data_IF_237253631091
#
_entry.id   IF_237253631091
#
_cell.length_a   1.000
_cell.length_b   1.000
_cell.length_c   1.000
_cell.angle_alpha   90.00
_cell.angle_beta   90.00
_cell.angle_gamma   90.00
#
_symmetry.space_group_name_H-M   'P 1'
#
loop_
_entity.id
_entity.type
_entity.pdbx_description
1 polymer ?
#
# COMPACT_ATOMS: atom_id res chain seq x y z
N UNK A 1 -17.15 -13.35 0.71
CA UNK A 1 -16.15 -14.28 -0.35
C UNK A 1 -14.75 -14.29 0.56
N UNK A 2 -14.31 -16.21 0.93
CA UNK A 2 -13.53 -15.96 1.31
C UNK A 2 -11.72 -15.77 1.02
N UNK A 3 -11.03 -15.59 1.69
CA UNK A 3 -9.62 -15.58 1.44
C UNK A 3 -9.27 -16.43 1.92
N UNK A 4 -8.01 -16.56 1.61
CA UNK A 4 -6.92 -17.90 2.27
C UNK A 4 -5.62 -17.33 2.53
N UNK A 5 -5.33 -16.11 2.81
CA UNK A 5 -4.44 -15.48 3.81
C UNK A 5 -4.74 -13.81 3.88
N UNK A 6 -3.77 -13.71 5.17
CA UNK A 6 -4.16 -12.17 5.86
C UNK A 6 -3.56 -11.27 5.26
N UNK A 7 -3.45 -10.02 5.09
CA UNK A 7 -2.96 -8.74 4.78
C UNK A 7 -1.66 -8.72 4.77
N UNK A 8 -1.25 -9.24 6.23
CA UNK A 8 0.53 -9.27 6.31
C UNK A 8 1.06 -10.20 5.76
N UNK A 9 0.40 -11.69 5.08
CA UNK A 9 1.16 -12.40 4.10
C UNK A 9 1.00 -11.50 3.08
N UNK A 10 0.24 -10.80 2.39
CA UNK A 10 0.08 -10.44 1.25
C UNK A 10 1.29 -9.06 1.46
N UNK A 11 1.46 -8.52 2.41
CA UNK A 11 2.72 -7.80 2.08
C UNK A 11 3.85 -8.27 1.78
N UNK A 12 4.29 -9.37 2.77
CA UNK A 12 5.30 -10.42 2.28
C UNK A 12 5.91 -10.76 1.18
N UNK A 13 4.75 -10.75 0.06
CA UNK A 13 4.68 -10.88 -1.19
C UNK A 13 4.90 -10.18 -2.17
N UNK A 14 4.03 -9.09 -1.97
CA UNK A 14 3.98 -7.31 -2.70
C UNK A 14 4.94 -6.61 -2.35
N UNK A 15 5.64 -6.30 -1.20
CA UNK A 15 6.79 -5.41 -0.84
C UNK A 15 7.92 -5.94 -1.95
N UNK A 16 8.89 -6.80 -1.75
CA UNK A 16 9.59 -7.01 -2.49
C UNK A 16 9.92 -6.72 -4.18
N UNK A 17 8.53 -7.32 -4.57
CA UNK A 17 8.23 -7.04 -6.55
C UNK A 17 7.61 -5.17 -6.26
N UNK A 18 7.38 -4.58 -5.54
CA UNK A 18 7.53 -3.07 -5.46
C UNK A 18 8.53 -2.54 -4.78
N UNK A 19 9.77 -3.04 -4.27
CA UNK A 19 11.04 -2.68 -3.76
C UNK A 19 11.63 -2.41 -5.37
N UNK A 20 11.39 -3.84 -6.17
CA UNK A 20 12.26 -3.53 -7.95
C UNK A 20 11.72 -2.67 -8.18
N UNK A 21 10.40 -2.43 -8.06
CA UNK A 21 9.56 -1.41 -9.25
C UNK A 21 10.25 0.16 -8.75
N UNK A 22 10.47 0.44 -7.42
CA UNK A 22 11.06 1.67 -7.09
C UNK A 22 12.59 1.88 -7.53
N UNK A 23 12.95 0.74 -7.70
CA UNK A 23 14.50 1.13 -8.00
C UNK A 23 15.29 1.89 -9.16
N UNK A 24 14.56 2.59 -9.92
CA UNK A 24 14.94 3.41 -11.11
C UNK A 24 14.64 4.86 -10.47
N UNK A 25 14.18 4.95 -9.03
CA UNK A 25 13.93 6.48 -8.09
C UNK A 25 15.14 6.55 -7.32
N UNK A 26 16.51 5.19 -7.03
CA UNK A 26 16.88 5.26 -5.70
C UNK A 26 16.57 4.36 -5.12
N UNK A 27 17.77 4.44 -3.96
CA UNK A 27 17.38 3.12 -2.77
C UNK A 27 16.16 3.41 -1.91
N UNK A 28 15.21 2.31 -1.91
CA UNK A 28 14.36 2.50 -1.10
C UNK A 28 14.25 1.69 -0.15
N UNK A 29 13.59 1.81 1.20
CA UNK A 29 13.18 1.04 2.15
C UNK A 29 11.57 0.74 2.50
N UNK A 30 11.60 -0.45 3.05
CA UNK A 30 10.08 -0.79 3.27
C UNK A 30 9.80 -0.48 4.76
N UNK A 31 9.13 0.64 5.34
CA UNK A 31 9.17 0.96 6.76
C UNK A 31 7.54 0.68 7.30
N UNK A 32 7.11 -0.53 8.04
CA UNK A 32 5.93 -0.21 9.50
C UNK A 32 6.31 0.03 10.11
N UNK A 33 6.04 1.46 9.90
CA UNK A 33 6.78 2.76 11.15
C UNK A 33 6.20 2.55 12.41
N UNK A 34 7.65 2.58 13.29
CA UNK A 34 7.15 2.18 14.76
C UNK A 34 7.56 3.85 15.60
N UNK A 35 7.03 4.80 15.89
CA UNK A 35 7.86 5.86 16.08
C UNK A 35 8.59 5.90 17.59
N UNK A 36 9.06 4.65 18.04
CA UNK A 36 10.14 4.58 18.94
C UNK A 36 11.49 3.92 18.24
N UNK A 37 11.11 3.93 17.13
CA UNK A 37 12.31 3.37 16.47
C UNK A 37 13.04 4.17 15.54
N UNK A 38 12.53 4.76 14.68
CA UNK A 38 12.93 5.43 13.12
C UNK A 38 12.63 6.97 13.64
N UNK A 39 12.17 7.43 14.80
CA UNK A 39 12.05 8.44 15.52
C UNK A 39 13.16 9.03 16.34
N UNK A 40 14.44 8.58 16.56
CA UNK A 40 15.46 8.46 17.47
C UNK A 40 16.54 9.57 16.90
N UNK A 41 17.27 9.96 17.80
CA UNK A 41 18.10 10.88 17.54
C UNK A 41 19.30 10.39 16.58
N UNK A 42 19.57 9.15 16.69
CA UNK A 42 20.73 8.61 15.84
C UNK A 42 20.04 8.12 14.25
N UNK A 43 18.80 8.25 13.90
CA UNK A 43 18.12 8.09 13.14
C UNK A 43 18.25 9.64 12.14
N UNK A 44 17.90 10.24 13.01
CA UNK A 44 17.85 11.76 12.18
C UNK A 44 19.23 12.72 12.01
N UNK A 45 20.45 12.07 12.77
CA UNK A 45 21.40 12.74 12.77
C UNK A 45 22.02 12.03 11.44
N UNK A 46 21.54 10.42 11.49
CA UNK A 46 22.22 9.70 10.49
C UNK A 46 21.78 10.10 9.06
N UNK A 47 20.54 10.93 8.98
CA UNK A 47 19.89 11.20 7.72
C UNK A 47 19.94 12.61 7.57
N UNK A 48 20.76 12.98 7.95
CA UNK A 48 20.71 15.31 7.99
C UNK A 48 20.96 15.42 6.52
N UNK A 49 20.56 15.80 5.67
CA UNK A 49 20.50 16.77 4.91
C UNK A 49 20.10 15.72 3.68
N UNK A 50 19.62 14.81 3.93
CA UNK A 50 18.99 14.01 2.96
C UNK A 50 17.15 14.08 2.39
N UNK A 51 17.23 13.89 1.16
CA UNK A 51 15.89 13.98 0.80
C UNK A 51 15.16 12.93 0.21
N UNK A 52 14.14 12.65 0.25
CA UNK A 52 13.09 11.71 -0.03
C UNK A 52 11.75 11.38 -0.44
N UNK A 53 11.38 10.97 -1.62
CA UNK A 53 9.75 10.76 -1.76
C UNK A 53 9.41 9.43 -0.52
N UNK A 54 8.05 9.64 -0.38
CA UNK A 54 7.37 8.60 0.64
C UNK A 54 6.17 8.37 0.09
N UNK A 55 6.06 7.18 0.17
CA UNK A 55 4.68 6.35 -0.54
C UNK A 55 4.01 5.60 0.56
N UNK A 56 2.64 5.77 1.10
CA UNK A 56 1.54 4.76 1.67
C UNK A 56 1.68 3.87 0.28
N UNK A 57 1.73 2.62 1.20
CA UNK A 57 1.26 1.24 0.08
C UNK A 57 0.65 0.31 0.74
N UNK A 58 -0.62 0.07 0.04
CA UNK A 58 -1.74 -1.18 0.91
C UNK A 58 -1.18 -2.48 0.00
N UNK A 59 -1.02 -3.62 0.56
CA UNK A 59 -1.55 -4.70 0.11
C UNK A 59 -2.96 -5.09 0.25
N UNK A 60 -3.20 -5.68 -0.62
CA UNK A 60 -4.71 -6.27 -0.73
C UNK A 60 -4.51 -8.12 -0.70
N UNK A 61 -5.41 -8.52 -0.26
CA UNK A 61 -5.47 -10.05 -0.52
C UNK A 61 -6.69 -10.45 -1.48
N UNK A 62 -6.55 -11.45 -2.40
CA UNK A 62 -7.49 -12.26 -3.43
C UNK A 62 -8.42 -12.35 -2.73
N UNK A 63 -9.20 -12.66 -3.25
CA UNK A 63 -10.75 -13.44 -2.76
C UNK A 63 -10.71 -14.12 -4.06
N UNK A 64 -11.15 -15.54 -3.51
CA UNK A 64 -11.49 -16.57 -4.33
C UNK A 64 -12.58 -17.56 -3.87
N UNK A 65 -13.96 -17.70 -5.04
CA UNK A 65 -15.03 -18.52 -4.47
C UNK A 65 -14.84 -19.88 -4.44
N UNK A 66 -13.67 -20.86 -5.16
CA UNK A 66 -13.75 -21.86 -6.02
C UNK A 66 -11.78 -22.49 -5.88
N UNK A 67 -11.84 -23.46 -5.51
CA UNK A 67 -10.21 -24.25 -5.62
C UNK A 67 -10.05 -23.87 -7.30
N UNK A 68 -8.82 -23.27 -7.75
CA UNK A 68 -8.54 -23.15 -9.15
C UNK A 68 -8.75 -22.30 -9.82
N UNK A 69 -10.17 -21.64 -9.62
CA UNK A 69 -10.52 -20.53 -10.01
C UNK A 69 -9.83 -19.86 -10.63
N UNK A 70 -9.95 -19.47 -12.22
CA UNK A 70 -9.31 -18.41 -13.01
C UNK A 70 -9.54 -17.17 -12.93
N UNK A 71 -11.18 -16.98 -11.65
CA UNK A 71 -11.56 -15.57 -11.51
C UNK A 71 -11.16 -15.09 -9.97
N UNK A 72 -10.16 -14.03 -9.83
CA UNK A 72 -9.82 -13.66 -8.84
C UNK A 72 -10.61 -12.40 -9.00
N UNK A 73 -11.08 -12.07 -7.22
CA UNK A 73 -11.47 -11.15 -7.18
C UNK A 73 -10.78 -10.19 -5.81
N UNK A 74 -10.99 -8.65 -6.26
CA UNK A 74 -10.31 -7.74 -4.80
C UNK A 74 -11.01 -6.69 -4.61
N UNK A 75 -10.82 -6.20 -3.53
CA UNK A 75 -11.63 -5.13 -2.80
C UNK A 75 -10.72 -4.07 -2.07
N UNK A 76 -10.74 -2.93 -2.58
CA UNK A 76 -10.04 -1.59 -2.14
C UNK A 76 -11.16 -1.15 -1.03
N UNK A 77 -10.80 -0.91 0.47
CA UNK A 77 -12.17 -0.87 1.56
C UNK A 77 -12.24 0.57 1.38
N UNK A 78 -13.25 1.36 1.39
CA UNK A 78 -13.28 2.86 1.94
C UNK A 78 -12.18 3.40 2.28
N UNK A 79 -12.35 2.67 3.59
CA UNK A 79 -11.33 3.22 4.79
C UNK A 79 -9.82 3.29 4.13
N UNK A 80 -9.04 2.35 3.00
CA UNK A 80 -8.10 3.18 2.77
C UNK A 80 -8.30 4.01 1.93
N UNK A 81 -9.29 4.54 1.02
CA UNK A 81 -9.68 5.39 0.07
C UNK A 81 -9.38 6.71 1.09
N UNK A 82 -9.82 6.63 2.00
CA UNK A 82 -9.70 7.73 3.46
C UNK A 82 -8.27 8.22 3.75
N UNK A 83 -7.44 7.16 3.94
CA UNK A 83 -5.89 7.17 4.45
C UNK A 83 -5.94 7.92 2.93
N UNK A 84 -5.91 7.44 1.96
CA UNK A 84 -5.29 8.27 0.79
C UNK A 84 -5.33 9.12 0.06
N UNK A 85 -7.05 9.84 0.42
CA UNK A 85 -7.48 11.55 0.75
C UNK A 85 -6.80 12.28 1.76
N UNK A 86 -6.15 11.60 2.85
CA UNK A 86 -5.48 12.18 3.78
C UNK A 86 -4.04 12.26 3.57
N UNK A 87 -3.71 11.16 2.74
CA UNK A 87 -2.50 11.39 2.22
C UNK A 87 -1.98 12.21 1.08
N UNK A 88 -2.94 12.13 0.15
CA UNK A 88 -2.79 13.02 -0.73
C UNK A 88 -2.82 14.53 -0.94
N UNK A 89 -3.20 15.39 0.36
CA UNK A 89 -3.32 16.52 1.02
C UNK A 89 -2.12 16.47 1.71
N UNK A 90 -1.47 15.71 2.23
CA UNK A 90 0.12 15.85 2.59
C UNK A 90 0.84 16.16 1.14
N UNK A 91 1.21 15.46 0.03
CA UNK A 91 1.21 15.16 -0.88
C UNK A 91 2.04 14.39 -1.33
N UNK A 92 1.54 12.99 -0.40
CA UNK A 92 1.84 11.65 -0.03
C UNK A 92 1.11 10.58 -1.56
N UNK A 93 1.77 10.00 -2.30
CA UNK A 93 1.20 9.19 -2.97
C UNK A 93 0.65 7.41 -2.33
N UNK A 94 -0.64 7.04 -2.47
CA UNK A 94 -0.80 5.98 -1.61
C UNK A 94 -0.94 4.76 -3.25
N UNK A 95 0.27 4.08 -3.13
CA UNK A 95 -0.43 2.79 -3.71
C UNK A 95 -0.67 1.46 -3.03
N UNK A 96 -1.32 0.71 -4.15
CA UNK A 96 -2.51 -0.52 -3.51
C UNK A 96 -1.71 -1.72 -4.60
N UNK A 97 -1.34 -3.36 -4.27
CA UNK A 97 -1.15 -4.24 -4.66
C UNK A 97 -1.61 -4.90 -4.02
N UNK A 98 -2.11 -6.05 -5.54
CA UNK A 98 -2.57 -7.43 -5.21
C UNK A 98 -2.06 -8.33 -6.03
N UNK A 99 -1.14 -9.67 -5.49
CA UNK A 99 -1.10 -10.55 -6.65
C UNK A 99 -2.20 -11.48 -6.92
N UNK A 100 -2.11 -11.95 -7.88
CA UNK A 100 -3.08 -12.42 -8.98
C UNK A 100 -3.00 -14.05 -8.87
N UNK A 101 -3.14 -14.27 -7.76
CA UNK A 101 -3.01 -16.01 -6.98
C UNK A 101 -4.29 -16.41 -6.47
N UNK A 102 -4.13 -17.70 -7.14
CA UNK A 102 -5.32 -18.50 -6.20
C UNK A 102 -4.81 -19.62 -5.08
N UNK A 103 -3.37 -19.59 -5.21
CA UNK A 103 -2.73 -20.22 -4.01
C UNK A 103 -1.79 -19.88 -3.47
N UNK A 104 -1.91 -19.37 -1.94
CA UNK A 104 -0.58 -19.39 -1.61
C UNK A 104 0.99 -19.05 -1.70
N UNK A 105 1.26 -20.40 -2.51
CA UNK A 105 2.75 -20.83 -2.78
C UNK A 105 2.59 -20.47 -4.32
N UNK A 106 1.96 -19.57 -4.97
CA UNK A 106 2.05 -19.13 -5.86
C UNK A 106 2.43 -17.52 -6.29
N UNK A 107 2.13 -17.25 -4.84
CA UNK A 107 2.29 -15.09 -4.64
C UNK A 107 3.37 -14.69 -5.04
N UNK A 108 4.64 -16.00 -5.19
CA UNK A 108 6.12 -14.99 -6.05
C UNK A 108 5.96 -15.02 -7.15
N UNK A 109 5.36 -15.55 -7.92
CA UNK A 109 5.52 -16.31 -9.30
C UNK A 109 4.11 -15.36 -9.78
N UNK A 110 2.99 -15.10 -9.13
CA UNK A 110 2.15 -14.75 -9.76
C UNK A 110 2.15 -12.91 -10.30
N UNK A 111 1.51 -12.63 -11.14
CA UNK A 111 1.57 -10.74 -11.54
C UNK A 111 1.11 -10.85 -10.76
N UNK A 112 1.05 -9.16 -10.53
CA UNK A 112 0.98 -8.51 -9.54
C UNK A 112 -0.04 -6.87 -10.46
N UNK A 113 -1.03 -6.62 -10.05
CA UNK A 113 -1.61 -5.50 -10.49
C UNK A 113 -1.57 -4.36 -9.19
N UNK A 114 -1.22 -3.04 -9.83
CA UNK A 114 -0.78 -2.34 -8.74
C UNK A 114 -2.08 -0.81 -9.38
N UNK A 115 -2.80 0.27 -8.31
CA UNK A 115 -3.16 0.89 -8.11
C UNK A 115 -3.30 2.11 -7.33
N UNK A 116 -2.69 3.52 -8.25
CA UNK A 116 -3.00 4.37 -7.50
C UNK A 116 -4.21 4.44 -7.32
N UNK A 117 -3.91 5.20 -5.75
CA UNK A 117 -5.32 5.36 -5.24
C UNK A 117 -5.34 6.69 -4.49
N UNK A 118 -4.50 7.66 -5.19
CA UNK A 118 -3.76 9.07 -4.55
C UNK A 118 -5.17 9.95 -4.98
N UNK A 119 -5.69 9.57 -5.17
CA UNK A 119 -7.03 10.78 -6.21
C UNK A 119 -7.81 10.44 -6.02
N UNK A 120 -8.48 8.99 -5.35
CA UNK A 120 -10.04 8.40 -5.61
C UNK A 120 -10.55 8.74 -4.41
N UNK A 121 -12.02 9.61 -3.77
CA UNK A 121 -12.40 9.41 -3.20
C UNK A 121 -14.38 8.65 -3.14
N UNK A 122 -14.11 7.42 -2.68
CA UNK A 122 -15.52 6.84 -2.25
C UNK A 122 -15.82 6.72 -1.34
N UNK A 123 -17.40 6.76 -1.00
CA UNK A 123 -17.95 6.28 0.17
C UNK A 123 -18.61 5.06 0.38
N UNK A 124 -17.86 4.15 -0.76
CA UNK A 124 -18.14 2.76 -1.06
C UNK A 124 -16.75 1.95 -0.80
N UNK A 125 -16.93 0.68 -0.86
CA UNK A 125 -15.94 -0.07 -1.54
C UNK A 125 -15.66 -0.18 -2.51
N UNK A 126 -14.71 -0.11 -3.41
CA UNK A 126 -14.25 -0.58 -4.69
C UNK A 126 -14.23 -2.21 -4.94
N UNK A 127 -14.74 -2.76 -5.53
CA UNK A 127 -14.49 -4.03 -6.23
C UNK A 127 -14.40 -4.14 -7.22
N UNK A 128 -13.68 -5.17 -7.77
CA UNK A 128 -12.96 -5.42 -9.03
C UNK A 128 -12.47 -7.04 -9.33
N UNK A 129 -13.05 -7.87 -10.36
CA UNK A 129 -12.44 -8.88 -10.81
C UNK A 129 -11.70 -9.12 -11.94
N UNK A 130 -10.83 -10.07 -12.09
CA UNK A 130 -10.12 -10.42 -12.95
C UNK A 130 -9.98 -12.13 -13.50
N UNK A 131 -9.72 -11.85 -14.95
CA UNK A 131 -9.30 -13.09 -15.51
C UNK A 131 -8.04 -13.26 -15.84
N UNK A 132 -7.92 -14.62 -15.02
CA UNK A 132 -5.90 -14.98 -14.95
C UNK A 132 -6.13 -16.42 -16.67
N UNK A 133 -4.51 -16.43 -17.11
CA UNK A 133 -4.27 -17.52 -17.58
C UNK A 133 -4.02 -18.08 -16.49
N UNK A 134 -3.44 -20.03 -16.99
CA UNK A 134 -2.85 -20.82 -15.96
C UNK A 134 -1.73 -19.95 -15.27
N UNK A 135 -0.76 -19.55 -15.94
CA UNK A 135 0.31 -19.33 -15.94
C UNK A 135 0.36 -17.77 -14.54
N UNK A 136 -1.09 -17.18 -14.46
CA UNK A 136 -1.61 -16.05 -13.19
C UNK A 136 -1.05 -15.23 -13.76
N UNK A 137 -1.38 -15.19 -15.19
CA UNK A 137 -0.96 -13.72 -16.38
C UNK A 137 -2.52 -12.67 -15.65
N UNK A 138 -2.57 -11.33 -15.70
CA UNK A 138 -3.66 -11.39 -16.33
C UNK A 138 -4.23 -11.04 -17.83
N UNK A 139 -5.55 -11.78 -17.81
CA UNK A 139 -6.41 -11.85 -19.26
C UNK A 139 -7.37 -10.88 -19.56
N UNK A 140 -7.71 -10.01 -18.47
CA UNK A 140 -9.02 -9.50 -18.41
C UNK A 140 -9.30 -8.74 -17.27
N UNK A 141 -9.23 -7.30 -16.78
CA UNK A 141 -10.15 -7.16 -15.27
C UNK A 141 -11.52 -5.98 -16.20
N UNK A 142 -12.06 -6.04 -14.73
CA UNK A 142 -13.47 -5.39 -14.71
C UNK A 142 -13.87 -4.90 -13.42
N UNK A 143 -13.56 -3.37 -13.29
CA UNK A 143 -13.67 -3.06 -12.16
C UNK A 143 -13.68 -1.13 -12.72
N UNK A 144 -14.48 -0.18 -11.67
CA UNK A 144 -14.35 0.87 -11.58
C UNK A 144 -13.05 1.51 -11.37
N UNK A 145 -12.15 0.96 -10.94
CA UNK A 145 -10.55 1.18 -11.17
C UNK A 145 -9.96 0.39 -11.73
N UNK A 146 -8.71 1.51 -12.57
CA UNK A 146 -8.00 0.68 -13.67
C UNK A 146 -6.69 0.39 -12.61
N UNK A 147 -6.18 -0.89 -13.31
CA UNK A 147 -4.74 -0.91 -12.70
C UNK A 147 -3.62 0.06 -13.65
N UNK A 148 -2.95 0.75 -12.47
CA UNK A 148 -1.62 1.37 -13.83
C UNK A 148 -0.14 0.70 -13.67
N UNK A 149 -0.07 1.03 -14.57
CA UNK A 149 1.68 0.35 -15.34
C UNK A 149 2.49 0.94 -14.31
N UNK A 150 3.49 0.32 -14.12
CA UNK A 150 5.14 0.22 -13.49
C UNK A 150 5.34 1.69 -13.76
N UNK A 151 5.41 1.65 -15.39
CA UNK A 151 6.05 3.36 -15.80
C UNK A 151 5.46 4.72 -14.97
N UNK A 152 3.75 4.38 -15.18
CA UNK A 152 3.07 5.61 -14.61
C UNK A 152 3.10 5.27 -12.91
N UNK A 153 3.59 4.28 -12.42
CA UNK A 153 3.87 4.62 -10.75
C UNK A 153 4.93 5.40 -10.88
N UNK A 154 6.18 5.17 -11.15
CA UNK A 154 7.92 5.58 -11.13
C UNK A 154 7.32 7.15 -11.40
N UNK A 155 6.83 7.09 -12.52
CA UNK A 155 6.31 8.75 -12.89
C UNK A 155 5.38 9.13 -11.98
N UNK A 156 4.58 9.15 -11.17
CA UNK A 156 3.85 9.83 -10.03
C UNK A 156 4.50 9.63 -8.96
N UNK A 157 5.69 8.79 -8.27
CA UNK A 157 6.45 9.16 -7.27
C UNK A 157 7.34 10.11 -7.44
N UNK A 158 8.00 9.94 -8.65
CA UNK A 158 9.33 10.74 -9.27
C UNK A 158 8.86 12.24 -8.81
N UNK A 159 7.28 13.19 -9.05
CA UNK A 159 6.92 13.73 -9.48
C UNK A 159 6.06 14.31 -7.92
N UNK A 160 6.16 13.40 -7.06
CA UNK A 160 5.61 13.61 -5.77
C UNK A 160 6.25 14.68 -5.20
N UNK A 161 5.66 14.81 -3.98
CA UNK A 161 6.45 16.28 -2.61
C UNK A 161 7.63 15.32 -2.18
N UNK A 162 8.52 15.82 -2.00
CA UNK A 162 9.72 15.53 -1.68
C UNK A 162 9.98 16.18 0.32
N UNK A 163 10.43 15.21 0.80
CA UNK A 163 10.49 15.45 2.44
C UNK A 163 11.79 15.61 3.09
N UNK A 164 12.23 15.56 4.04
CA UNK A 164 13.62 15.32 4.71
C UNK A 164 12.88 14.14 5.98
N UNK A 165 13.47 13.58 6.70
CA UNK A 165 13.21 12.51 7.71
C UNK A 165 12.44 12.92 8.67
N UNK A 166 12.49 14.24 8.77
CA UNK A 166 11.59 15.00 9.87
C UNK A 166 10.40 14.76 9.69
N UNK A 167 10.09 15.55 8.49
CA UNK A 167 8.84 15.66 8.16
C UNK A 167 7.96 13.86 8.07
N UNK A 168 9.02 13.36 6.92
CA UNK A 168 8.82 11.51 6.53
C UNK A 168 8.12 11.06 7.74
N UNK A 169 8.72 11.43 9.18
CA UNK A 169 8.45 10.00 10.21
C UNK A 169 7.44 11.05 11.13
N UNK A 170 6.85 12.40 10.82
CA UNK A 170 5.47 13.32 11.26
C UNK A 170 4.92 12.43 10.44
N UNK A 171 4.83 12.64 8.98
CA UNK A 171 3.79 12.11 7.89
C UNK A 171 3.47 10.09 8.72
N UNK A 172 4.57 9.95 9.15
CA UNK A 172 4.41 8.41 8.85
C UNK A 172 3.94 7.85 10.62
N UNK A 173 4.11 8.85 11.60
CA UNK A 173 3.18 9.36 12.74
C UNK A 173 1.54 9.35 12.30
N UNK A 174 1.52 10.74 12.10
CA UNK A 174 0.31 11.39 12.14
C UNK A 174 -0.97 10.90 11.18
N UNK A 175 -0.46 10.34 10.17
CA UNK A 175 -1.27 9.81 8.63
C UNK A 175 -2.13 8.48 9.40
N UNK A 176 -1.87 8.00 9.94
CA UNK A 176 -2.68 6.63 10.35
C UNK A 176 -3.81 7.17 11.80
N UNK A 177 -3.73 8.80 12.09
CA UNK A 177 -4.58 9.25 13.45
C UNK A 177 -5.31 10.13 12.52
N UNK A 178 -5.15 11.00 11.56
CA UNK A 178 -5.82 11.42 10.39
C UNK A 178 -7.07 11.02 10.11
N UNK A 179 -6.78 9.30 9.59
CA UNK A 179 -7.56 8.53 8.82
C UNK A 179 -8.37 7.98 9.35
N UNK A 180 -8.35 7.95 10.90
CA UNK A 180 -9.17 7.27 12.24
C UNK A 180 -10.55 8.39 12.19
N UNK A 181 -11.90 8.05 12.16
CA UNK A 181 -12.67 8.92 12.36
C UNK A 181 -13.48 8.37 13.62
N UNK A 182 -12.42 7.97 14.84
CA UNK A 182 -12.52 7.56 16.24
C UNK A 182 -12.69 8.42 16.98
N UNK A 183 -13.63 9.07 17.25
CA UNK A 183 -14.59 9.63 18.28
C UNK A 183 -14.37 8.50 19.79
N UNK A 184 -13.80 8.97 20.27
CA UNK A 184 -13.51 7.87 21.39
C UNK A 184 -14.61 8.20 22.50
N UNK A 185 -16.07 6.62 22.57
CA UNK A 185 -17.03 6.44 23.16
C UNK A 185 -16.00 5.86 23.89
N UNK A 186 -16.54 6.08 25.23
CA UNK A 186 -15.74 5.92 26.24
C UNK A 186 -15.65 3.94 26.42
N UNK A 187 -14.60 3.55 26.87
CA UNK A 187 -13.92 2.10 27.60
C UNK A 187 -14.13 0.94 26.54
N UNK A 188 -12.44 1.24 25.94
CA UNK A 188 -12.10 -0.52 25.43
C UNK A 188 -10.62 -0.08 25.61
N UNK A 189 -10.06 -0.67 26.51
CA UNK A 189 -8.77 -0.89 26.76
C UNK A 189 -7.69 -1.86 26.29
N UNK A 190 -8.57 -2.77 25.41
CA UNK A 190 -8.45 -4.01 24.19
C UNK A 190 -8.78 -3.85 23.23
N UNK A 191 -9.57 -3.06 22.66
CA UNK A 191 -9.40 -3.05 21.52
C UNK A 191 -8.05 -2.48 20.48
N UNK A 192 -7.42 -3.42 20.33
CA UNK A 192 -6.62 -3.54 19.30
C UNK A 192 -7.12 -2.58 18.11
N UNK A 193 -8.46 -2.28 18.04
CA UNK A 193 -8.32 -1.86 16.49
C UNK A 193 -7.80 -1.47 15.78
N UNK A 194 -7.83 -2.31 14.63
CA UNK A 194 -7.08 -2.63 13.52
C UNK A 194 -6.80 -1.22 12.71
N UNK A 195 -6.19 -0.43 12.98
CA UNK A 195 -5.65 1.01 12.77
C UNK A 195 -5.28 0.44 10.96
N UNK A 196 -5.80 1.00 10.25
CA UNK A 196 -5.07 0.76 8.97
C UNK A 196 -4.02 1.20 8.53
N UNK A 197 -3.08 1.02 8.98
CA UNK A 197 -1.42 1.57 8.84
C UNK A 197 -0.95 0.72 7.32
N UNK A 198 -0.77 2.23 6.78
CA UNK A 198 0.21 1.71 5.66
C UNK A 198 1.49 0.93 5.57
N UNK A 199 2.08 -0.05 5.01
CA UNK A 199 3.55 -0.11 4.82
C UNK A 199 4.48 1.17 4.13
N UNK A 200 4.88 2.00 4.49
CA UNK A 200 5.54 3.18 4.07
C UNK A 200 6.71 2.58 3.04
N UNK A 201 7.19 3.15 1.80
CA UNK A 201 8.33 3.06 1.20
C UNK A 201 8.95 4.59 1.13
N UNK A 202 10.30 4.38 1.36
CA UNK A 202 10.88 5.41 1.96
C UNK A 202 11.96 5.59 0.64
N UNK A 203 12.14 6.36 -0.15
CA UNK A 203 13.23 6.54 -1.48
C UNK A 203 13.99 7.36 -1.20
N UNK A 204 15.63 7.13 -1.02
CA UNK A 204 16.06 8.00 -1.21
C UNK A 204 16.61 8.92 -2.68
N UNK A 205 16.25 10.30 -2.60
CA UNK A 205 16.88 10.78 -4.14
C UNK A 205 18.49 10.55 -4.04
N UNK A 206 18.70 10.61 -5.43
CA UNK A 206 19.67 10.06 -5.97
C UNK A 206 19.98 11.64 -6.13
#
# INVERSE_FOLDING_TARGET
MPSFYSERTAEYALAPKFLKLLEPLGPAVPIFFSGRREDTLIAFDSLSGESFHLVAFFARRPKINETNSLTINGKINKRLLRVADCASKLGIKTICGISLTNNIFDQSRAESLWFDISHMAAEQDIQFACEVTRDLELKSFHGHIQPVTPSTIISSIANSRIVDWAEATNIMRELPKLADDFQPRQSIFFSQTWRMRPLYFVIRRS
#
